data_IF_334084443306
#
_entry.id   IF_334084443306
#
_cell.length_a   1.000
_cell.length_b   1.000
_cell.length_c   1.000
_cell.angle_alpha   90.00
_cell.angle_beta   90.00
_cell.angle_gamma   90.00
#
_symmetry.space_group_name_H-M   'P 1'
#
loop_
_entity.id
_entity.type
_entity.pdbx_description
1 polymer ?
#
# COMPACT_ATOMS: atom_id res chain seq x y z
N UNK A 1 -16.28 20.82 7.65
CA UNK A 1 -16.14 19.72 5.97
C UNK A 1 -14.93 18.81 6.57
N UNK A 2 -15.81 16.93 6.65
CA UNK A 2 -15.11 16.01 6.85
C UNK A 2 -14.48 16.00 5.54
N UNK A 3 -13.03 15.37 6.03
CA UNK A 3 -12.01 14.41 5.62
C UNK A 3 -12.19 14.06 4.32
N UNK A 4 -12.39 13.95 3.18
CA UNK A 4 -12.56 12.74 2.18
C UNK A 4 -12.38 11.54 2.18
N UNK A 5 -13.17 10.22 2.50
CA UNK A 5 -12.59 9.16 2.90
C UNK A 5 -11.68 8.64 2.02
N UNK A 6 -10.40 8.22 2.53
CA UNK A 6 -9.67 7.86 1.56
C UNK A 6 -10.32 6.24 1.56
N UNK A 7 -10.67 5.41 0.67
CA UNK A 7 -11.00 4.30 0.29
C UNK A 7 -10.16 3.19 0.34
N UNK A 8 -9.70 2.27 1.01
CA UNK A 8 -8.91 1.26 1.55
C UNK A 8 -9.03 0.22 -0.27
N UNK A 9 -7.67 0.33 -0.94
CA UNK A 9 -7.81 -0.49 -1.74
C UNK A 9 -8.57 -2.06 -1.69
N UNK A 10 -8.53 -2.40 -1.01
CA UNK A 10 -9.21 -4.02 -0.70
C UNK A 10 -11.14 -3.41 -1.01
N UNK A 11 -11.79 -2.75 -0.38
CA UNK A 11 -12.57 -1.94 -0.66
C UNK A 11 -13.00 -1.75 -2.27
N UNK A 12 -12.24 -1.48 -2.91
CA UNK A 12 -12.19 -1.08 -4.82
C UNK A 12 -12.62 -2.59 -5.11
N UNK A 13 -11.08 -3.44 -4.72
CA UNK A 13 -11.25 -4.85 -5.25
C UNK A 13 -12.58 -5.43 -4.95
N UNK A 14 -13.37 -5.53 -4.20
CA UNK A 14 -14.37 -6.40 -3.01
C UNK A 14 -15.78 -5.48 -4.03
N UNK A 15 -15.54 -4.49 -4.57
CA UNK A 15 -17.10 -3.58 -4.94
C UNK A 15 -16.72 -4.04 -6.66
N UNK A 16 -15.60 -4.26 -7.49
CA UNK A 16 -15.56 -4.20 -8.79
C UNK A 16 -15.57 -5.89 -8.98
N UNK A 17 -15.38 -6.59 -7.93
CA UNK A 17 -15.28 -8.10 -8.34
C UNK A 17 -16.61 -8.90 -7.80
N UNK A 18 -17.14 -7.42 -6.97
CA UNK A 18 -18.57 -8.53 -6.76
C UNK A 18 -19.43 -8.44 -7.79
N UNK A 19 -19.46 -7.15 -8.25
CA UNK A 19 -20.55 -6.58 -9.58
C UNK A 19 -20.13 -7.76 -10.69
N UNK A 20 -18.69 -8.49 -11.25
CA UNK A 20 -18.34 -9.24 -11.98
C UNK A 20 -19.12 -10.32 -12.00
N UNK A 21 -19.20 -11.12 -10.80
CA UNK A 21 -19.68 -12.08 -10.40
C UNK A 21 -21.20 -12.50 -10.70
N UNK A 22 -22.13 -11.13 -10.10
CA UNK A 22 -23.00 -10.68 -10.47
C UNK A 22 -23.79 -10.96 -11.62
N UNK A 23 -22.98 -10.25 -12.63
CA UNK A 23 -23.30 -10.37 -14.60
C UNK A 23 -22.69 -11.69 -14.59
N UNK A 24 -21.69 -12.43 -14.06
CA UNK A 24 -21.92 -13.84 -14.55
C UNK A 24 -22.80 -14.90 -14.10
N UNK A 25 -23.55 -14.56 -12.65
CA UNK A 25 -24.30 -15.62 -11.78
C UNK A 25 -25.77 -14.95 -12.98
N UNK A 26 -26.25 -13.84 -13.67
CA UNK A 26 -27.15 -13.37 -13.95
C UNK A 26 -27.29 -14.01 -15.44
N UNK A 27 -26.09 -14.23 -16.20
CA UNK A 27 -26.01 -14.87 -17.63
C UNK A 27 -26.30 -16.58 -17.63
N UNK A 28 -25.38 -17.22 -16.63
CA UNK A 28 -26.01 -18.43 -15.95
C UNK A 28 -27.07 -19.22 -16.23
N UNK A 29 -27.90 -17.89 -14.80
CA UNK A 29 -29.73 -17.79 -14.77
C UNK A 29 -30.21 -17.98 -16.17
N UNK A 30 -30.08 -16.60 -16.79
CA UNK A 30 -30.46 -16.50 -18.16
C UNK A 30 -30.53 -17.48 -19.30
N UNK A 31 -29.50 -18.12 -19.16
CA UNK A 31 -29.03 -19.45 -19.83
C UNK A 31 -29.93 -20.96 -19.22
N UNK A 32 -30.16 -20.83 -18.51
CA UNK A 32 -30.07 -22.46 -17.64
C UNK A 32 -29.07 -23.26 -17.57
N UNK A 33 -27.75 -22.58 -17.18
CA UNK A 33 -26.78 -23.39 -17.38
C UNK A 33 -26.26 -22.97 -15.97
N UNK A 34 -25.86 -24.13 -15.07
CA UNK A 34 -24.64 -24.16 -13.79
C UNK A 34 -23.71 -23.45 -14.08
N UNK A 35 -23.87 -22.07 -13.20
CA UNK A 35 -22.49 -20.85 -13.52
C UNK A 35 -21.66 -21.65 -11.80
N UNK A 36 -21.82 -22.85 -11.41
CA UNK A 36 -20.70 -23.31 -9.92
C UNK A 36 -19.70 -23.03 -10.45
N UNK A 37 -19.24 -23.61 -11.70
CA UNK A 37 -17.56 -24.11 -12.37
C UNK A 37 -16.80 -22.90 -12.51
N UNK A 38 -17.74 -22.00 -13.17
CA UNK A 38 -16.93 -20.73 -13.83
C UNK A 38 -16.65 -20.06 -12.68
N UNK A 39 -17.68 -19.62 -11.61
CA UNK A 39 -17.84 -18.88 -9.95
C UNK A 39 -15.95 -19.65 -9.61
N UNK A 40 -16.48 -21.18 -9.66
CA UNK A 40 -14.52 -21.34 -9.00
C UNK A 40 -13.41 -21.35 -9.33
N UNK A 41 -13.88 -21.34 -10.87
CA UNK A 41 -12.44 -20.56 -11.77
C UNK A 41 -12.22 -19.27 -11.94
N UNK A 42 -13.17 -18.35 -11.65
CA UNK A 42 -13.08 -16.58 -11.12
C UNK A 42 -12.42 -16.61 -10.02
N UNK A 43 -12.63 -17.25 -9.04
CA UNK A 43 -12.13 -17.29 -7.64
C UNK A 43 -10.62 -17.49 -7.63
N UNK A 44 -10.24 -19.10 -7.99
CA UNK A 44 -8.92 -19.09 -8.12
C UNK A 44 -8.26 -18.19 -9.09
N UNK A 45 -8.66 -17.66 -9.78
CA UNK A 45 -7.78 -16.36 -11.01
C UNK A 45 -7.86 -15.26 -9.99
N UNK A 46 -9.08 -14.66 -9.44
CA UNK A 46 -8.99 -13.76 -8.36
C UNK A 46 -8.06 -14.33 -7.24
N UNK A 47 -7.77 -14.95 -6.65
CA UNK A 47 -6.83 -15.71 -5.52
C UNK A 47 -5.34 -15.42 -6.14
N UNK A 48 -5.10 -16.02 -7.23
CA UNK A 48 -3.68 -16.18 -7.36
C UNK A 48 -3.63 -14.17 -7.99
N UNK A 49 -4.08 -13.81 -8.53
CA UNK A 49 -4.13 -11.88 -8.88
C UNK A 49 -3.68 -11.56 -7.52
N UNK A 50 -4.78 -11.51 -6.65
CA UNK A 50 -4.58 -11.19 -5.46
C UNK A 50 -2.85 -11.48 -4.76
N UNK A 51 -2.40 -12.45 -4.33
CA UNK A 51 -1.21 -13.20 -4.58
C UNK A 51 -0.60 -12.86 -4.89
N UNK A 52 -0.58 -12.15 -6.65
CA UNK A 52 0.75 -11.51 -7.29
C UNK A 52 1.24 -10.09 -6.72
N UNK A 53 -0.10 -9.57 -6.57
CA UNK A 53 -0.46 -8.10 -6.30
C UNK A 53 0.72 -7.77 -5.21
N UNK A 54 0.29 -8.30 -4.00
CA UNK A 54 0.63 -8.63 -2.72
C UNK A 54 2.31 -8.67 -2.98
N UNK A 55 2.57 -10.01 -3.44
CA UNK A 55 4.55 -9.99 -3.70
C UNK A 55 4.72 -8.64 -4.38
N UNK A 56 4.15 -8.27 -5.40
CA UNK A 56 4.65 -7.53 -5.63
C UNK A 56 4.77 -5.79 -4.72
N UNK A 57 3.86 -5.47 -3.84
CA UNK A 57 3.91 -4.42 -3.03
C UNK A 57 4.65 -4.71 -1.81
N UNK A 58 5.45 -6.21 -2.18
CA UNK A 58 6.05 -6.59 -0.77
C UNK A 58 7.20 -5.80 -1.27
N UNK A 59 7.60 -6.39 -2.44
CA UNK A 59 8.88 -6.33 -3.55
C UNK A 59 9.40 -4.97 -3.52
N UNK A 60 8.20 -3.76 -3.43
CA UNK A 60 8.44 -2.82 -3.63
C UNK A 60 8.71 -2.42 -2.06
N UNK A 61 7.91 -2.20 -1.14
CA UNK A 61 8.14 -2.06 -0.04
C UNK A 61 9.75 -2.34 0.13
N UNK A 62 10.29 -3.00 -0.03
CA UNK A 62 11.26 -4.07 0.36
C UNK A 62 12.60 -3.19 -0.64
N UNK A 63 12.03 -2.97 -2.11
CA UNK A 63 13.17 -2.03 -2.47
C UNK A 63 12.99 -0.37 -1.91
N UNK A 64 12.11 0.08 -1.58
CA UNK A 64 12.20 1.56 -0.96
C UNK A 64 12.66 1.32 1.07
N UNK A 65 12.68 0.50 1.25
CA UNK A 65 13.84 0.02 2.49
C UNK A 65 14.95 0.16 2.45
N UNK A 66 15.75 -0.68 1.17
CA UNK A 66 16.98 -0.77 0.78
C UNK A 66 17.26 0.87 0.15
N UNK A 67 16.51 1.31 -0.70
CA UNK A 67 17.08 3.04 -1.06
C UNK A 67 16.49 3.98 -0.12
N UNK A 68 16.13 3.98 0.71
CA UNK A 68 15.97 4.93 2.36
C UNK A 68 17.35 4.38 3.32
N UNK A 69 17.34 3.15 3.25
CA UNK A 69 18.73 2.69 3.91
C UNK A 69 19.44 4.10 4.29
N UNK A 70 20.83 3.85 3.12
CA UNK A 70 21.58 5.18 3.47
C UNK A 70 20.90 6.63 3.74
N UNK A 71 20.06 7.15 3.35
CA UNK A 71 19.75 8.33 3.90
C UNK A 71 18.98 8.29 5.32
N UNK A 72 18.86 7.15 6.19
CA UNK A 72 18.13 7.09 7.45
C UNK A 72 20.04 6.87 8.22
N UNK A 73 20.75 6.26 7.28
CA UNK A 73 22.34 6.08 8.38
C UNK A 73 22.80 7.40 8.74
N UNK A 74 22.86 8.11 7.31
CA UNK A 74 23.29 9.51 7.66
C UNK A 74 22.51 10.59 8.79
N UNK A 75 21.25 10.67 8.11
CA UNK A 75 20.59 11.27 9.45
C UNK A 75 21.04 10.62 11.27
N UNK A 76 21.12 9.56 10.94
CA UNK A 76 21.52 9.01 12.43
C UNK A 76 22.93 9.74 12.66
N UNK A 77 23.92 9.62 12.00
CA UNK A 77 25.12 10.12 11.89
C UNK A 77 24.97 11.72 12.33
N UNK A 78 24.41 12.21 12.07
CA UNK A 78 24.59 14.12 11.62
C UNK A 78 23.32 14.20 13.11
N UNK A 79 22.88 13.22 13.44
CA UNK A 79 21.91 13.21 15.03
C UNK A 79 22.99 13.14 15.79
N UNK A 80 23.44 12.56 15.67
CA UNK A 80 24.91 12.05 17.21
C UNK A 80 26.06 13.16 17.35
N UNK A 81 26.59 13.79 15.76
CA UNK A 81 27.14 14.84 15.94
C UNK A 81 26.56 16.10 16.50
N UNK A 82 25.57 16.59 16.33
CA UNK A 82 24.65 17.50 17.17
C UNK A 82 24.28 17.35 18.28
N UNK A 83 24.13 16.50 18.96
CA UNK A 83 23.29 15.82 19.79
C UNK A 83 23.80 14.56 20.60
N UNK A 84 25.08 14.60 21.00
CA UNK A 84 26.14 13.56 21.26
C UNK A 84 25.45 12.78 22.39
N UNK A 85 24.79 13.78 23.61
CA UNK A 85 24.47 12.88 24.82
C UNK A 85 23.15 12.56 24.53
N UNK A 86 22.56 12.51 23.23
CA UNK A 86 21.03 12.37 22.83
C UNK A 86 21.25 11.18 22.31
N UNK A 87 20.11 10.15 22.74
CA UNK A 87 19.63 8.99 21.54
C UNK A 87 19.17 9.40 20.52
N UNK A 88 19.75 8.73 19.38
CA UNK A 88 18.70 8.94 17.85
C UNK A 88 17.28 8.24 18.35
N UNK A 89 16.26 9.21 17.73
CA UNK A 89 14.44 8.79 17.95
C UNK A 89 14.96 7.64 16.72
N UNK A 90 14.29 6.49 17.41
CA UNK A 90 14.16 5.27 16.49
C UNK A 90 12.45 5.92 15.58
N UNK A 91 12.93 6.33 14.52
CA UNK A 91 11.67 6.65 13.58
C UNK A 91 11.09 5.17 13.00
N UNK A 92 10.42 4.52 13.75
CA UNK A 92 9.93 3.43 12.83
C UNK A 92 8.66 4.09 12.41
N UNK A 93 8.47 3.43 10.93
CA UNK A 93 7.85 3.71 10.27
C UNK A 93 7.67 5.47 9.50
N UNK A 94 8.66 5.55 8.83
CA UNK A 94 8.40 6.46 7.56
C UNK A 94 7.82 7.68 7.23
N UNK A 95 6.86 7.87 7.79
CA UNK A 95 5.60 9.21 7.45
C UNK A 95 6.50 10.31 8.45
N UNK A 96 6.65 10.33 9.53
CA UNK A 96 7.05 11.80 10.27
C UNK A 96 8.16 12.35 9.40
N UNK A 97 9.34 11.19 9.24
CA UNK A 97 10.59 11.58 8.50
C UNK A 97 10.20 12.41 6.92
N UNK A 98 9.31 11.90 6.09
CA UNK A 98 8.77 12.77 5.27
C UNK A 98 8.46 13.88 5.07
N UNK A 99 7.83 14.09 6.34
CA UNK A 99 6.77 15.34 6.38
C UNK A 99 8.19 16.14 7.58
N UNK A 100 9.12 15.86 8.30
CA UNK A 100 9.96 16.98 8.96
C UNK A 100 11.19 17.55 7.89
N UNK A 101 11.35 16.24 6.96
CA UNK A 101 12.05 17.06 5.91
C UNK A 101 11.58 17.86 5.06
N UNK A 102 10.07 18.15 4.69
CA UNK A 102 9.35 18.71 3.93
C UNK A 102 9.60 19.99 4.40
N UNK A 103 8.84 20.39 6.06
CA UNK A 103 9.41 20.91 6.98
C UNK A 103 10.62 21.77 7.09
N UNK A 104 11.71 21.48 6.62
CA UNK A 104 12.96 21.77 6.75
C UNK A 104 12.84 22.36 5.98
N UNK A 105 12.81 22.17 4.63
CA UNK A 105 12.69 22.63 2.91
C UNK A 105 11.99 23.97 3.40
N UNK A 106 10.58 23.89 3.80
CA UNK A 106 10.35 25.18 4.08
C UNK A 106 11.13 26.73 4.29
N UNK A 107 11.71 25.94 5.44
CA UNK A 107 12.46 26.95 6.51
C UNK A 107 13.46 27.78 5.54
N UNK A 108 14.00 27.16 4.12
CA UNK A 108 15.58 27.68 4.15
C UNK A 108 14.89 28.51 3.01
N UNK A 109 13.98 29.26 2.43
CA UNK A 109 12.80 30.27 1.90
C UNK A 109 11.95 31.56 2.67
N UNK A 110 12.79 31.48 3.58
CA UNK A 110 12.45 32.96 4.65
C UNK A 110 13.52 33.89 4.50
#
# INVERSE_FOLDING_TARGET
>A
MSPPSIRQPGDVVNEVYSQKIQTIIQICLDSGDDPTSLIEQIKDDLQRMVAEMMAEDDALLERKRVELAPIRARYESLYHELHPDKTCPQYGNTLPVLKLLLLMKSDQFQ
#
